data_IF_139906803085
#
_entry.id   IF_139906803085
#
_cell.length_a   1.000
_cell.length_b   1.000
_cell.length_c   1.000
_cell.angle_alpha   90.00
_cell.angle_beta   90.00
_cell.angle_gamma   90.00
#
_symmetry.space_group_name_H-M   'P 1'
#
loop_
_entity.id
_entity.type
_entity.pdbx_description
1 polymer ?
#
# COMPACT_ATOMS: atom_id res chain seq x y z
N UNK A 1 11.47 6.07 16.76
CA UNK A 1 11.28 5.08 16.32
C UNK A 1 10.90 5.07 14.81
N UNK A 2 11.17 4.28 13.66
CA UNK A 2 11.09 4.16 12.58
C UNK A 2 9.42 3.94 12.56
N UNK A 3 8.60 4.50 11.58
CA UNK A 3 7.36 4.28 10.99
C UNK A 3 7.16 3.08 10.07
N UNK A 4 6.12 2.30 10.00
CA UNK A 4 6.06 1.17 9.21
C UNK A 4 4.89 0.53 9.54
N UNK A 5 5.14 -0.19 8.02
CA UNK A 5 3.60 -1.14 7.79
C UNK A 5 3.76 -2.33 7.09
N UNK A 6 3.51 -3.27 8.23
CA UNK A 6 3.33 -4.48 7.50
C UNK A 6 2.35 -5.02 6.88
N UNK A 7 1.74 -5.49 5.66
CA UNK A 7 1.13 -5.98 4.91
C UNK A 7 0.94 -7.72 4.97
N UNK A 8 -0.24 -8.32 5.22
CA UNK A 8 -0.01 -9.52 5.16
C UNK A 8 -0.97 -9.90 3.99
N UNK A 9 -0.99 -11.03 3.81
CA UNK A 9 -1.85 -11.52 2.22
C UNK A 9 -3.08 -11.20 2.53
N UNK A 10 -3.63 -10.44 1.29
CA UNK A 10 -4.68 -10.05 1.26
C UNK A 10 -5.69 -11.23 2.12
N UNK A 11 -7.42 -11.21 1.94
CA UNK A 11 -8.20 -12.14 2.22
C UNK A 11 -9.48 -11.66 0.73
N UNK A 12 -9.17 -13.19 -0.19
CA UNK A 12 -9.36 -12.71 -1.37
C UNK A 12 -10.88 -13.31 -1.33
N UNK A 13 -11.91 -13.18 -1.47
CA UNK A 13 -13.73 -13.58 -1.94
C UNK A 13 -13.87 -13.38 -3.76
N UNK A 14 -14.88 -13.90 -3.49
CA UNK A 14 -15.54 -14.15 -4.93
C UNK A 14 -15.85 -12.70 -5.68
N UNK A 15 -15.61 -11.36 -4.45
CA UNK A 15 -15.80 -10.37 -5.05
C UNK A 15 -15.46 -8.79 -4.52
N UNK A 16 -14.52 -9.43 -3.36
CA UNK A 16 -13.90 -8.56 -1.95
C UNK A 16 -12.91 -9.17 -1.95
N UNK A 17 -11.81 -7.90 -1.79
CA UNK A 17 -10.66 -8.13 -1.30
C UNK A 17 -10.57 -6.88 0.02
N UNK A 18 -10.01 -8.31 1.27
CA UNK A 18 -10.04 -7.27 2.79
C UNK A 18 -8.50 -7.78 3.18
N UNK A 19 -7.74 -6.31 3.29
CA UNK A 19 -6.38 -6.63 3.46
C UNK A 19 -6.01 -6.41 5.38
N UNK A 20 -5.14 -6.82 5.46
CA UNK A 20 -4.79 -7.30 6.67
C UNK A 20 -3.11 -6.72 6.85
N UNK A 21 -3.28 -5.45 7.72
CA UNK A 21 -1.85 -4.69 7.76
C UNK A 21 -1.46 -4.75 9.22
N UNK A 22 -0.39 -4.46 9.74
CA UNK A 22 0.17 -4.08 11.07
C UNK A 22 1.04 -2.98 11.19
N UNK A 23 0.64 -1.44 11.94
CA UNK A 23 1.27 -0.16 11.99
C UNK A 23 1.64 -0.01 13.18
N UNK A 24 3.20 0.59 12.78
CA UNK A 24 4.10 0.82 14.17
C UNK A 24 5.30 2.10 13.62
N UNK A 25 4.85 2.60 14.42
CA UNK A 25 5.83 4.18 14.87
C UNK A 25 4.74 4.76 15.63
N UNK A 26 5.39 6.48 15.58
CA UNK A 26 4.50 7.60 15.69
C UNK A 26 3.26 7.93 14.80
N UNK A 27 3.82 7.69 13.35
CA UNK A 27 2.79 7.75 12.40
C UNK A 27 1.16 7.14 12.59
N UNK A 28 1.61 5.83 13.35
CA UNK A 28 0.19 5.28 13.58
C UNK A 28 -1.07 5.89 13.97
N UNK A 29 -0.66 6.86 14.98
CA UNK A 29 -2.16 7.74 15.49
C UNK A 29 -2.85 8.97 14.50
N UNK A 30 -1.73 9.08 13.42
CA UNK A 30 -2.54 10.13 12.79
C UNK A 30 -2.52 9.31 11.37
N UNK A 31 -2.39 8.21 11.58
CA UNK A 31 -2.82 7.21 9.98
C UNK A 31 -4.32 6.41 10.61
N UNK A 32 -5.35 7.14 10.00
CA UNK A 32 -6.52 6.81 10.10
C UNK A 32 -7.75 5.66 9.09
N UNK A 33 -6.67 4.86 8.92
CA UNK A 33 -7.58 3.88 8.17
C UNK A 33 -9.24 2.79 8.96
N UNK A 34 -9.65 2.56 8.13
CA UNK A 34 -10.85 1.94 9.00
C UNK A 34 -10.06 0.34 9.40
N UNK A 35 -10.37 0.07 10.30
CA UNK A 35 -10.23 -1.39 10.54
C UNK A 35 -10.40 -2.66 9.57
N UNK A 36 -11.55 -2.20 8.91
CA UNK A 36 -11.98 -3.08 7.72
C UNK A 36 -11.54 -2.54 6.32
N UNK A 37 -10.82 -2.12 6.04
CA UNK A 37 -10.24 -1.70 4.19
C UNK A 37 -10.24 -2.92 3.62
N UNK A 38 -11.20 -2.61 3.04
CA UNK A 38 -11.87 -3.75 1.38
C UNK A 38 -12.18 -3.19 0.41
N UNK A 39 -11.89 -4.11 -0.58
CA UNK A 39 -12.54 -3.20 -2.22
C UNK A 39 -13.22 -4.29 -2.14
N UNK A 40 -14.76 -3.61 -3.00
CA UNK A 40 -15.84 -4.29 -3.85
C UNK A 40 -15.55 -4.26 -4.93
N UNK A 41 -15.71 -5.48 -5.86
CA UNK A 41 -15.66 -5.06 -7.14
C UNK A 41 -17.06 -6.18 -7.82
N UNK A 42 -17.67 -5.63 -8.85
CA UNK A 42 -18.71 -6.02 -9.67
C UNK A 42 -18.58 -7.28 -10.22
N UNK A 43 -17.39 -8.20 -10.26
CA UNK A 43 -17.26 -9.41 -11.38
C UNK A 43 -16.84 -10.22 -9.95
N UNK A 44 -16.53 -11.14 -10.21
CA UNK A 44 -15.91 -12.59 -9.27
C UNK A 44 -14.02 -12.16 -9.56
N UNK A 45 -13.68 -12.06 -9.12
CA UNK A 45 -11.99 -11.99 -8.58
C UNK A 45 -11.10 -13.11 -7.63
N UNK A 46 -12.19 -13.89 -7.44
CA UNK A 46 -11.25 -15.30 -7.00
C UNK A 46 -10.19 -16.01 -7.38
N UNK A 47 -9.71 -15.16 -8.34
CA UNK A 47 -8.57 -16.05 -9.04
C UNK A 47 -7.20 -15.15 -9.47
N UNK A 48 -7.80 -13.84 -8.58
CA UNK A 48 -6.42 -12.65 -8.45
C UNK A 48 -5.48 -13.06 -7.76
N UNK A 49 -4.11 -12.75 -8.74
CA UNK A 49 -2.95 -13.09 -7.88
C UNK A 49 -2.55 -12.07 -6.76
N UNK A 50 -2.37 -12.03 -5.30
CA UNK A 50 -1.98 -11.42 -4.31
C UNK A 50 -1.13 -9.89 -4.40
N UNK A 51 -0.28 -10.52 -5.74
CA UNK A 51 0.44 -9.13 -5.79
C UNK A 51 -0.24 -8.23 -6.67
N UNK A 52 -1.09 -8.36 -7.56
CA UNK A 52 -2.10 -7.31 -7.66
C UNK A 52 -3.45 -7.17 -7.04
N UNK A 53 -3.82 -8.20 -6.28
CA UNK A 53 -4.91 -7.80 -4.79
C UNK A 53 -4.36 -6.51 -4.23
N UNK A 54 -2.91 -6.25 -3.79
CA UNK A 54 -2.50 -5.15 -2.95
C UNK A 54 -2.48 -3.90 -3.65
N UNK A 55 -2.41 -4.03 -4.60
CA UNK A 55 -2.17 -2.80 -5.56
C UNK A 55 -3.44 -1.71 -4.85
N UNK A 56 -4.55 -1.79 -4.91
CA UNK A 56 -5.57 -1.28 -4.80
C UNK A 56 -5.29 -0.10 -3.33
N UNK A 57 -4.84 -0.82 -2.32
CA UNK A 57 -4.48 -0.69 -1.04
C UNK A 57 -3.21 0.21 -1.32
N UNK A 58 -2.10 -0.33 -1.89
CA UNK A 58 -0.88 0.18 -2.05
C UNK A 58 -0.81 1.94 -2.39
N UNK A 59 -1.88 1.89 -3.38
CA UNK A 59 -2.05 3.07 -4.41
C UNK A 59 -3.19 4.31 -2.86
N UNK A 60 -3.38 3.67 -1.87
CA UNK A 60 -3.90 4.11 -1.33
C UNK A 60 -3.35 5.06 0.01
N UNK A 61 -2.69 4.31 0.47
CA UNK A 61 -1.46 4.51 1.46
C UNK A 61 -0.34 4.73 1.11
N UNK A 62 0.09 4.55 -0.07
CA UNK A 62 1.72 5.19 -1.02
C UNK A 62 1.96 6.82 -0.31
N UNK A 63 0.84 7.89 -0.41
CA UNK A 63 1.54 8.64 -0.24
C UNK A 63 1.40 9.04 1.21
N UNK A 64 1.04 8.66 2.04
CA UNK A 64 0.96 8.59 3.27
C UNK A 64 2.34 7.95 3.88
N UNK A 65 2.40 7.04 3.22
CA UNK A 65 3.83 6.19 3.31
C UNK A 65 4.87 7.31 2.99
N UNK A 66 4.88 7.91 1.81
CA UNK A 66 6.42 8.71 1.51
C UNK A 66 6.25 10.18 2.08
N UNK A 67 5.05 10.51 3.00
CA UNK A 67 5.24 11.65 3.65
C UNK A 67 5.42 11.54 4.99
N UNK A 68 5.36 10.57 5.65
CA UNK A 68 5.69 10.03 6.72
C UNK A 68 7.43 9.48 7.10
N UNK A 69 7.82 9.27 5.82
CA UNK A 69 9.00 8.59 5.86
C UNK A 69 9.11 6.91 6.04
N UNK A 70 7.56 6.41 6.01
CA UNK A 70 7.31 5.20 6.45
C UNK A 70 7.86 3.62 5.47
N UNK A 71 8.31 2.82 5.98
CA UNK A 71 8.54 1.55 5.23
C UNK A 71 7.69 0.66 5.16
N UNK A 72 7.49 -0.03 3.88
CA UNK A 72 6.29 -0.68 3.54
C UNK A 72 6.86 -2.65 3.42
N UNK A 73 6.40 -3.37 4.58
CA UNK A 73 6.59 -4.56 4.37
C UNK A 73 5.42 -5.66 3.66
N UNK A 74 5.81 -6.20 2.25
CA UNK A 74 4.64 -7.18 1.93
C UNK A 74 5.51 -8.16 1.32
N UNK A 75 4.63 -9.22 1.31
CA UNK A 75 5.22 -10.78 0.90
C UNK A 75 5.68 -10.48 -0.68
N UNK A 76 4.24 -10.38 -1.53
CA UNK A 76 4.26 -10.37 -2.58
C UNK A 76 3.84 -8.99 -3.33
N UNK A 77 4.58 -8.36 -4.48
CA UNK A 77 3.81 -7.24 -5.43
C UNK A 77 4.21 -7.43 -6.79
N UNK A 78 2.81 -6.93 -7.50
CA UNK A 78 3.38 -6.91 -9.40
C UNK A 78 4.23 -6.45 -9.81
N UNK A 79 5.19 -6.57 -10.16
CA UNK A 79 6.31 -5.95 -10.77
C UNK A 79 6.43 -4.85 -11.65
N UNK A 80 5.12 -4.89 -12.21
CA UNK A 80 5.36 -3.85 -13.30
C UNK A 80 5.15 -2.51 -12.30
N UNK A 81 4.20 -2.79 -11.51
CA UNK A 81 3.72 -1.72 -10.16
C UNK A 81 4.44 -1.36 -9.75
N UNK A 82 5.62 -2.54 -8.96
CA UNK A 82 6.65 -1.57 -8.32
C UNK A 82 7.61 -0.90 -9.45
N UNK A 83 7.70 -1.31 -10.30
CA UNK A 83 8.20 -0.26 -11.49
C UNK A 83 7.85 1.27 -11.79
N UNK A 84 6.23 1.57 -11.58
CA UNK A 84 5.86 2.58 -11.95
C UNK A 84 6.01 3.22 -10.76
N UNK A 85 5.94 2.77 -9.38
CA UNK A 85 6.09 3.72 -8.09
C UNK A 85 6.97 5.22 -8.24
N UNK A 86 8.18 5.18 -9.16
CA UNK A 86 9.16 6.16 -9.48
C UNK A 86 7.95 6.94 -9.65
N UNK A 87 7.59 6.96 -10.98
CA UNK A 87 6.37 7.66 -11.62
C UNK A 87 5.32 8.61 -11.15
N UNK A 88 4.74 7.49 -10.58
CA UNK A 88 3.63 8.00 -9.28
C UNK A 88 3.89 8.77 -8.15
N UNK A 89 5.36 8.23 -7.85
CA UNK A 89 5.71 9.31 -6.51
C UNK A 89 6.56 11.00 -6.99
N UNK A 90 6.69 10.69 -8.31
CA UNK A 90 6.95 12.31 -8.92
C UNK A 90 5.81 12.86 -9.38
N UNK A 91 4.50 12.59 -9.51
CA UNK A 91 3.59 12.78 -9.68
C UNK A 91 3.30 13.72 -8.44
N UNK A 92 3.61 13.17 -7.08
CA UNK A 92 2.94 13.90 -6.12
C UNK A 92 3.96 14.97 -5.71
N UNK A 93 4.62 14.59 -5.79
CA UNK A 93 6.09 15.61 -5.73
C UNK A 93 5.41 16.89 -6.28
N UNK A 94 5.24 16.94 -7.77
CA UNK A 94 5.18 18.09 -8.61
C UNK A 94 3.91 18.66 -8.55
N UNK A 95 3.05 18.08 -8.27
CA UNK A 95 1.55 18.29 -7.68
C UNK A 95 1.69 18.96 -5.78
N UNK A 96 2.81 18.72 -4.57
CA UNK A 96 3.51 19.05 -3.56
C UNK A 96 4.69 19.53 -3.40
N UNK A 97 4.95 20.48 -4.21
CA UNK A 97 6.39 20.88 -3.90
C UNK A 97 7.07 21.13 -2.46
N UNK A 98 6.57 21.59 -1.87
CA UNK A 98 6.60 21.84 -0.54
C UNK A 98 6.59 20.63 0.38
N UNK A 99 6.07 19.57 0.02
CA UNK A 99 6.51 18.17 0.56
C UNK A 99 7.58 17.45 0.43
N UNK A 100 8.19 16.86 1.29
CA UNK A 100 9.05 16.00 1.02
C UNK A 100 8.40 14.42 0.89
N UNK A 101 8.54 13.35 -0.26
CA UNK A 101 8.21 12.47 -0.02
C UNK A 101 9.70 11.04 -0.08
N UNK A 102 9.39 10.62 0.68
CA UNK A 102 10.70 9.84 2.09
C UNK A 102 9.69 8.42 1.77
N UNK A 103 10.32 7.23 2.14
CA UNK A 103 10.09 5.93 2.54
C UNK A 103 10.41 5.18 1.22
N UNK A 104 10.21 3.59 1.70
CA UNK A 104 10.73 2.27 1.10
C UNK A 104 9.99 2.02 0.77
N UNK A 105 9.63 0.53 0.13
CA UNK A 105 8.66 -0.23 -0.08
C UNK A 105 9.58 -1.65 -0.44
N UNK A 106 9.12 -2.58 0.11
CA UNK A 106 10.17 -4.11 0.66
C UNK A 106 9.24 -4.97 0.15
N UNK A 107 8.84 -5.51 -1.04
CA UNK A 107 8.44 -6.56 -1.66
C UNK A 107 9.55 -7.84 -1.53
N UNK A 108 8.97 -9.02 -0.87
CA UNK A 108 9.72 -10.23 -0.76
C UNK A 108 9.69 -10.69 -2.43
N UNK A 109 8.81 -10.43 -3.10
CA UNK A 109 8.82 -11.13 -4.69
C UNK A 109 8.50 -10.57 -5.43
N UNK A 110 8.39 -10.30 -6.49
CA UNK A 110 7.65 -9.68 -7.31
C UNK A 110 7.09 -10.04 -8.40
#
# INVERSE_FOLDING_TARGET
>A
MKNVIKIFQPVISERTIKYVYEISGEWSEAFNLSENFFVEYSCNISNIPFGIAVIPFLCNILPIVWVYDADVYLEVCDKTFLESIPEFKKGYEDMYPMLEFKGNIHAEKD
#
